data_IF_637129022774
#
_entry.id   IF_637129022774
#
_cell.length_a   1.000
_cell.length_b   1.000
_cell.length_c   1.000
_cell.angle_alpha   90.00
_cell.angle_beta   90.00
_cell.angle_gamma   90.00
#
_symmetry.space_group_name_H-M   'P 1'
#
loop_
_entity.id
_entity.type
_entity.pdbx_description
1 polymer ?
#
# COMPACT_ATOMS: atom_id res chain seq x y z
N UNK A 1 62.31 0.09 62.58
CA UNK A 1 61.70 1.03 62.60
C UNK A 1 60.86 0.84 61.45
N UNK A 2 59.36 1.31 61.77
CA UNK A 2 58.30 2.07 60.63
C UNK A 2 58.50 1.64 59.35
N UNK A 3 57.52 1.53 58.35
CA UNK A 3 56.08 1.53 58.67
C UNK A 3 55.02 0.78 57.18
N UNK A 4 54.00 -0.53 57.41
CA UNK A 4 53.02 0.02 56.41
C UNK A 4 52.58 0.96 55.24
N UNK A 5 52.23 0.54 53.85
CA UNK A 5 50.84 0.51 53.46
C UNK A 5 50.65 0.03 52.16
N UNK A 6 50.00 -0.19 51.35
CA UNK A 6 50.00 -1.01 49.95
C UNK A 6 49.26 0.50 49.38
N UNK A 7 49.02 0.20 47.91
CA UNK A 7 48.41 0.60 47.31
C UNK A 7 48.09 0.08 45.41
N UNK A 8 46.49 -0.34 45.71
CA UNK A 8 45.79 -1.02 44.78
C UNK A 8 45.83 0.21 43.47
N UNK A 9 45.91 0.08 42.27
CA UNK A 9 45.46 1.01 41.41
C UNK A 9 43.78 0.56 40.63
N UNK A 10 43.09 0.89 40.16
CA UNK A 10 41.62 0.54 39.51
C UNK A 10 41.43 -0.16 38.75
N UNK A 11 40.88 -0.60 38.65
CA UNK A 11 39.75 -0.86 37.14
C UNK A 11 39.30 0.17 36.71
N UNK A 12 39.20 0.48 35.59
CA UNK A 12 38.86 1.22 34.69
C UNK A 12 37.40 0.08 33.69
N UNK A 13 36.50 -0.37 33.95
CA UNK A 13 35.73 -0.69 33.16
C UNK A 13 34.90 0.44 32.49
N UNK A 14 35.58 -0.02 31.18
CA UNK A 14 35.17 0.92 29.84
C UNK A 14 33.76 0.92 29.80
N UNK A 15 32.39 1.01 30.27
CA UNK A 15 31.08 0.61 29.91
C UNK A 15 31.16 1.36 28.62
N UNK A 16 31.17 0.13 27.52
CA UNK A 16 30.91 0.81 26.11
C UNK A 16 29.22 0.86 26.15
N UNK A 17 28.62 1.90 26.18
CA UNK A 17 27.33 2.87 25.93
C UNK A 17 27.04 1.65 24.65
N UNK A 18 26.18 0.85 24.50
CA UNK A 18 25.33 0.74 23.28
C UNK A 18 24.26 1.64 23.04
N UNK A 19 24.60 2.24 21.64
CA UNK A 19 23.50 3.21 21.70
C UNK A 19 22.26 2.57 21.44
N UNK A 20 21.50 2.46 22.20
CA UNK A 20 20.30 1.73 21.77
C UNK A 20 19.76 2.50 20.69
N UNK A 21 19.82 2.32 19.30
CA UNK A 21 18.95 2.47 18.45
C UNK A 21 17.49 2.42 18.64
N UNK A 22 16.71 3.62 19.06
CA UNK A 22 15.24 3.54 19.60
C UNK A 22 14.72 2.81 18.13
N UNK A 23 14.34 1.84 18.01
CA UNK A 23 13.53 1.42 16.83
C UNK A 23 12.07 2.26 16.91
N UNK A 24 12.07 3.42 16.83
CA UNK A 24 11.07 4.44 17.21
C UNK A 24 9.89 3.59 15.98
N UNK A 25 9.07 3.71 16.54
CA UNK A 25 7.76 2.49 16.04
C UNK A 25 7.72 3.56 14.71
N UNK A 26 7.87 2.93 13.48
CA UNK A 26 7.72 4.28 12.62
C UNK A 26 6.38 3.99 12.80
N UNK A 27 5.83 5.19 12.30
CA UNK A 27 4.25 6.09 11.92
C UNK A 27 3.78 5.40 11.23
N UNK A 28 2.47 5.46 10.73
CA UNK A 28 1.58 5.59 9.90
C UNK A 28 2.36 5.90 8.39
N UNK A 29 2.20 4.86 7.20
CA UNK A 29 2.75 5.20 6.12
C UNK A 29 2.03 6.42 5.49
N UNK A 30 2.74 6.83 4.78
CA UNK A 30 2.30 8.73 4.23
C UNK A 30 1.18 8.10 3.23
N UNK A 31 1.02 7.18 2.75
CA UNK A 31 -0.50 7.56 1.76
C UNK A 31 -1.43 6.77 2.69
N UNK A 32 -1.26 6.00 3.92
CA UNK A 32 -2.51 6.06 4.75
C UNK A 32 -2.75 6.98 5.55
N UNK A 33 -2.39 7.81 5.43
CA UNK A 33 -2.15 9.34 6.18
C UNK A 33 -2.85 10.29 5.29
N UNK A 34 -2.11 10.40 3.91
CA UNK A 34 -2.73 10.96 2.60
C UNK A 34 -4.43 10.01 2.39
N UNK A 35 -4.79 8.99 2.49
CA UNK A 35 -5.74 8.02 2.40
C UNK A 35 -7.04 8.81 3.41
N UNK A 36 -6.22 8.82 4.79
CA UNK A 36 -7.46 9.31 5.83
C UNK A 36 -7.74 10.70 5.37
N UNK A 37 -6.97 11.21 4.61
CA UNK A 37 -7.37 12.49 4.73
C UNK A 37 -8.51 12.87 2.92
N UNK A 38 -8.56 11.74 2.37
CA UNK A 38 -9.57 11.55 1.24
C UNK A 38 -11.17 11.94 2.01
N UNK A 39 -12.44 12.25 1.23
CA UNK A 39 -13.51 12.46 1.62
C UNK A 39 -13.68 10.86 1.27
N UNK A 40 -14.52 10.47 2.30
CA UNK A 40 -15.10 9.22 2.57
C UNK A 40 -15.80 8.75 1.24
N UNK A 41 -15.57 7.29 0.69
CA UNK A 41 -15.98 6.75 -0.22
C UNK A 41 -17.68 7.31 -1.19
N UNK A 42 -18.22 7.93 -1.88
CA UNK A 42 -19.67 8.24 -1.24
C UNK A 42 -20.60 6.95 -1.24
N UNK A 43 -21.10 7.00 0.03
CA UNK A 43 -22.10 5.68 -0.20
C UNK A 43 -23.02 5.47 -1.41
N UNK A 44 -23.19 4.26 -2.37
CA UNK A 44 -24.44 4.23 -3.28
C UNK A 44 -25.52 4.93 -2.74
N UNK A 45 -26.57 5.72 -3.71
CA UNK A 45 -27.26 7.01 -3.11
C UNK A 45 -28.05 5.92 -2.92
N UNK A 46 -28.79 5.87 -1.65
CA UNK A 46 -29.58 4.85 -0.63
C UNK A 46 -30.64 5.34 -1.23
N UNK A 47 -31.87 4.73 -2.57
CA UNK A 47 -33.21 5.10 -2.85
C UNK A 47 -33.72 4.85 -1.81
N UNK A 48 -34.29 5.18 -0.78
CA UNK A 48 -35.20 4.69 -0.05
C UNK A 48 -36.52 4.97 -0.71
N UNK A 49 -36.63 3.54 -1.40
CA UNK A 49 -38.01 3.40 -1.51
C UNK A 49 -38.09 2.15 -0.19
N UNK A 50 -39.09 2.42 0.24
CA UNK A 50 -39.52 1.17 1.80
C UNK A 50 -40.44 0.09 0.89
N UNK A 51 -39.46 -1.17 0.41
CA UNK A 51 -39.43 -1.85 -0.23
C UNK A 51 -39.53 -2.82 1.21
N UNK A 52 -40.77 -4.21 1.86
CA UNK A 52 -40.26 -4.73 2.78
C UNK A 52 -39.07 -5.89 2.92
N UNK A 53 -38.65 -5.93 4.43
CA UNK A 53 -37.27 -6.59 4.05
C UNK A 53 -37.23 -8.34 4.04
N UNK A 54 -37.02 -8.24 2.11
CA UNK A 54 -37.02 -9.81 2.10
C UNK A 54 -35.49 -10.15 0.93
N UNK A 55 -35.11 -10.72 1.69
CA UNK A 55 -33.75 -10.90 1.15
C UNK A 55 -32.86 -10.17 0.88
N UNK A 56 -31.65 -9.89 1.38
CA UNK A 56 -30.55 -8.85 0.69
C UNK A 56 -29.82 -9.77 0.35
N UNK A 57 -29.91 -10.16 -1.42
CA UNK A 57 -29.25 -9.93 -2.05
C UNK A 57 -28.69 -9.06 -2.40
N UNK A 58 -27.17 -9.26 -2.00
CA UNK A 58 -26.51 -7.46 -2.46
C UNK A 58 -26.39 -7.01 -3.55
N UNK A 59 -27.65 -5.72 -3.62
CA UNK A 59 -27.72 -4.66 -4.99
C UNK A 59 -26.08 -4.70 -5.33
N UNK A 60 -25.86 -5.32 -6.41
CA UNK A 60 -24.83 -5.17 -7.23
C UNK A 60 -23.86 -4.00 -7.51
N UNK A 61 -24.36 -2.90 -6.30
CA UNK A 61 -23.99 -1.73 -7.00
C UNK A 61 -22.50 -1.28 -6.55
N UNK A 62 -21.81 -0.71 -7.73
CA UNK A 62 -20.37 -0.74 -7.40
C UNK A 62 -19.96 0.24 -6.42
N UNK A 63 -19.33 -0.53 -5.40
CA UNK A 63 -18.68 0.50 -4.24
C UNK A 63 -17.99 1.61 -4.81
N UNK A 64 -18.11 2.61 -4.57
CA UNK A 64 -17.26 3.60 -5.09
C UNK A 64 -15.98 3.66 -4.33
N UNK A 65 -14.53 3.55 -4.83
CA UNK A 65 -13.48 3.77 -3.71
C UNK A 65 -13.37 5.12 -3.64
N UNK A 66 -12.73 5.45 -2.52
CA UNK A 66 -11.82 6.78 -2.20
C UNK A 66 -10.70 7.13 -3.33
N UNK A 67 -10.03 6.12 -3.51
CA UNK A 67 -8.73 6.18 -4.43
C UNK A 67 -9.25 6.96 -6.10
N UNK A 68 -9.22 7.89 -6.39
CA UNK A 68 -9.66 8.35 -7.99
C UNK A 68 -8.40 7.71 -9.07
N UNK A 69 -8.64 6.98 -9.26
CA UNK A 69 -7.57 6.44 -10.54
C UNK A 69 -7.14 7.23 -11.46
N UNK A 70 -7.60 8.27 -11.66
CA UNK A 70 -7.30 9.68 -12.95
C UNK A 70 -6.25 10.39 -12.46
N UNK A 71 -6.04 10.22 -11.20
CA UNK A 71 -4.94 11.17 -10.33
C UNK A 71 -3.47 10.30 -9.88
N UNK A 72 -3.41 9.02 -10.43
CA UNK A 72 -2.39 8.14 -10.76
C UNK A 72 -1.09 9.13 -12.12
N UNK A 73 -1.54 9.73 -12.62
CA UNK A 73 -0.87 10.11 -13.91
C UNK A 73 -0.48 9.61 -15.00
N UNK A 74 -0.69 8.30 -14.84
CA UNK A 74 -0.58 6.84 -15.53
C UNK A 74 -1.33 5.80 -15.30
N UNK A 75 -1.74 5.18 -16.20
CA UNK A 75 -2.33 3.88 -16.31
C UNK A 75 -2.05 2.87 -15.88
N UNK A 76 -2.77 1.76 -15.45
CA UNK A 76 -2.71 0.21 -14.16
C UNK A 76 -2.21 -0.46 -15.56
N UNK A 77 -1.17 -1.29 -15.15
CA UNK A 77 -0.79 -2.15 -16.12
C UNK A 77 -0.74 -3.68 -15.06
N UNK A 78 0.01 -4.64 -15.78
CA UNK A 78 -0.21 -5.80 -15.09
C UNK A 78 1.56 -6.06 -14.80
N UNK A 79 1.80 -6.86 -13.40
CA UNK A 79 3.27 -7.00 -13.14
C UNK A 79 3.37 -8.43 -13.63
N UNK A 80 4.46 -8.79 -13.66
CA UNK A 80 5.36 -10.04 -13.88
C UNK A 80 4.79 -10.75 -12.36
N UNK A 81 4.81 -12.21 -12.88
CA UNK A 81 5.00 -12.94 -11.28
C UNK A 81 6.08 -13.05 -11.07
N UNK A 82 6.07 -13.38 -9.87
CA UNK A 82 7.47 -13.66 -9.28
C UNK A 82 6.93 -13.47 -7.01
N UNK A 83 7.98 -13.76 -6.78
CA UNK A 83 8.35 -13.31 -4.93
C UNK A 83 8.18 -11.65 -4.73
N UNK A 84 6.96 -11.60 -4.22
CA UNK A 84 6.75 -9.72 -4.34
C UNK A 84 7.17 -9.57 -2.82
N UNK A 85 6.87 -8.14 -2.46
CA UNK A 85 7.91 -7.72 -1.22
C UNK A 85 7.02 -8.04 0.16
N UNK A 86 5.62 -8.80 -0.06
CA UNK A 86 5.04 -9.02 1.08
C UNK A 86 5.55 -11.08 1.28
N UNK A 87 6.90 -11.42 0.99
CA UNK A 87 6.99 -12.33 1.18
C UNK A 87 6.05 -14.06 0.37
N UNK A 88 5.35 -13.30 -0.71
CA UNK A 88 4.65 -14.29 -1.10
C UNK A 88 4.69 -14.63 -2.26
N UNK A 89 4.56 -15.69 -2.57
CA UNK A 89 5.28 -15.66 -4.21
C UNK A 89 4.02 -15.99 -5.34
N UNK A 90 3.56 -15.19 -6.32
CA UNK A 90 2.24 -14.78 -7.00
C UNK A 90 2.64 -15.20 -8.10
N UNK A 91 1.32 -15.81 -9.32
CA UNK A 91 1.51 -16.22 -10.92
C UNK A 91 0.51 -15.03 -11.28
N UNK A 92 0.36 -15.57 -12.86
CA UNK A 92 -0.30 -15.06 -13.46
C UNK A 92 -2.02 -14.95 -13.16
N UNK A 93 -2.40 -16.28 -12.50
CA UNK A 93 -3.51 -16.73 -12.17
C UNK A 93 -4.10 -16.34 -10.94
N UNK A 94 -3.05 -15.62 -9.91
CA UNK A 94 -3.53 -14.92 -8.69
C UNK A 94 -4.49 -13.50 -8.96
N UNK A 95 -5.30 -13.30 -8.19
CA UNK A 95 -5.97 -12.05 -8.01
C UNK A 95 -5.02 -10.96 -7.18
N UNK A 96 -4.53 -10.49 -7.60
CA UNK A 96 -3.66 -9.19 -6.59
C UNK A 96 -3.27 -8.25 -7.09
N UNK A 97 -2.08 -7.24 -6.50
CA UNK A 97 -1.72 -5.83 -6.91
C UNK A 97 -0.68 -5.65 -6.13
N UNK A 98 0.03 -4.82 -6.64
CA UNK A 98 1.69 -4.11 -6.14
C UNK A 98 0.66 -2.18 -5.78
N UNK A 99 1.68 -2.04 -4.34
CA UNK A 99 1.11 -0.77 -4.39
C UNK A 99 2.30 -0.25 -4.45
N UNK A 100 2.26 1.58 -4.16
CA UNK A 100 3.96 2.18 -4.50
C UNK A 100 4.63 2.23 -3.15
N UNK A 101 5.61 1.80 -2.97
CA UNK A 101 6.88 1.92 -2.27
C UNK A 101 7.75 3.40 -1.78
N UNK A 102 6.43 4.57 -2.73
CA UNK A 102 7.27 5.89 -2.54
C UNK A 102 8.25 6.01 -3.10
N UNK A 103 9.10 5.31 -3.26
CA UNK A 103 10.14 5.36 -3.92
C UNK A 103 9.94 6.67 -5.35
N UNK A 104 11.03 7.21 -5.46
CA UNK A 104 10.90 8.55 -6.67
C UNK A 104 10.10 9.78 -6.28
N UNK A 105 9.56 9.83 -4.96
CA UNK A 105 8.64 10.91 -4.26
C UNK A 105 9.43 12.32 -4.77
N UNK A 106 8.21 12.98 -5.19
CA UNK A 106 8.66 14.77 -5.50
C UNK A 106 9.34 14.79 -4.19
N UNK A 107 8.31 14.82 -3.24
CA UNK A 107 8.98 15.43 -1.89
C UNK A 107 9.03 14.37 -0.87
N UNK A 108 10.35 14.68 -0.25
CA UNK A 108 11.08 13.98 0.92
C UNK A 108 9.89 13.46 1.64
N UNK A 109 10.14 11.90 1.96
CA UNK A 109 8.67 11.27 3.14
C UNK A 109 8.85 11.79 4.91
N UNK A 110 8.14 12.42 4.87
CA UNK A 110 8.14 13.27 6.51
C UNK A 110 8.54 12.49 7.52
N UNK A 111 9.55 13.10 8.58
CA UNK A 111 10.48 12.43 9.39
C UNK A 111 9.36 11.52 10.38
N UNK A 112 9.59 10.39 10.86
CA UNK A 112 8.76 9.73 11.41
C UNK A 112 7.75 8.84 10.51
N UNK A 113 7.22 9.23 9.60
CA UNK A 113 6.22 8.25 8.62
C UNK A 113 6.65 7.21 7.75
N UNK A 114 6.44 6.09 6.98
CA UNK A 114 6.52 5.25 6.50
C UNK A 114 6.49 5.32 4.95
N UNK A 115 7.53 5.16 4.23
CA UNK A 115 7.17 5.59 2.83
C UNK A 115 6.05 4.71 1.97
N UNK A 116 5.71 5.54 0.94
CA UNK A 116 4.75 5.04 0.46
C UNK A 116 3.32 4.04 0.75
N UNK A 117 3.03 2.77 0.77
CA UNK A 117 1.81 1.96 0.92
C UNK A 117 2.55 0.75 1.77
N UNK A 118 3.40 0.64 1.14
CA UNK A 118 3.81 -1.06 1.35
C UNK A 118 5.36 -1.29 0.50
N UNK A 119 6.28 -1.92 1.55
CA UNK A 119 8.10 -1.97 1.11
C UNK A 119 8.04 -3.12 1.68
N UNK A 120 9.34 -4.09 1.22
CA UNK A 120 10.10 -5.17 1.90
C UNK A 120 10.09 -4.76 3.16
N UNK A 121 10.23 -3.62 4.21
CA UNK A 121 10.16 -3.42 5.30
C UNK A 121 8.95 -2.79 6.42
N UNK A 122 8.27 -2.17 5.39
CA UNK A 122 6.99 -1.84 5.49
C UNK A 122 5.58 -3.08 5.13
N UNK A 123 5.26 -3.95 6.10
CA UNK A 123 4.53 -4.96 5.00
C UNK A 123 2.93 -5.05 5.73
N UNK A 124 2.79 -4.22 6.41
CA UNK A 124 1.24 -3.96 7.28
C UNK A 124 0.11 -4.31 6.25
N UNK A 125 0.46 -3.60 4.76
CA UNK A 125 -1.08 -3.83 4.21
C UNK A 125 -0.48 -4.95 3.22
N UNK A 126 0.29 -5.85 4.01
CA UNK A 126 0.37 -7.12 2.98
C UNK A 126 -0.78 -7.95 2.62
N UNK A 127 -1.36 -8.82 1.99
CA UNK A 127 -2.63 -9.49 2.46
C UNK A 127 -4.20 -8.79 2.58
N UNK A 128 -4.03 -7.69 2.71
CA UNK A 128 -5.34 -6.86 3.17
C UNK A 128 -5.88 -6.88 1.76
N UNK A 129 -7.28 -7.23 1.45
CA UNK A 129 -8.01 -7.07 0.36
C UNK A 129 -8.38 -5.46 -0.35
N UNK A 130 -8.52 -5.56 -1.81
CA UNK A 130 -9.36 -4.13 -2.50
C UNK A 130 -9.80 -4.54 -3.32
N UNK A 131 -10.49 -3.55 -3.82
CA UNK A 131 -11.37 -3.43 -5.14
C UNK A 131 -11.04 -2.61 -5.84
N UNK A 132 -11.21 -2.67 -7.33
CA UNK A 132 -10.76 -1.61 -8.37
C UNK A 132 -11.90 -1.64 -9.26
N UNK A 133 -12.49 -0.50 -9.96
CA UNK A 133 -13.57 -0.35 -11.01
C UNK A 133 -12.85 0.30 -12.37
N UNK A 134 -13.65 0.02 -13.14
CA UNK A 134 -13.07 0.58 -14.16
C UNK A 134 -14.47 0.61 -15.67
N UNK A 135 -15.38 1.48 -15.50
CA UNK A 135 -16.54 1.45 -16.74
C UNK A 135 -17.90 0.34 -15.38
N UNK A 136 -18.06 -0.91 -16.18
CA UNK A 136 -18.51 -1.95 -15.95
C UNK A 136 -18.14 -3.05 -15.29
N UNK A 137 -16.54 -2.80 -15.37
CA UNK A 137 -15.39 -3.94 -14.92
C UNK A 137 -15.44 -3.40 -13.24
N UNK A 138 -15.31 -4.95 -12.58
CA UNK A 138 -14.89 -4.77 -11.33
C UNK A 138 -13.83 -5.87 -10.79
N UNK A 139 -12.70 -5.60 -10.08
CA UNK A 139 -12.10 -6.66 -9.76
C UNK A 139 -11.80 -6.49 -8.20
N UNK A 140 -11.37 -7.44 -7.87
CA UNK A 140 -10.91 -7.77 -6.20
C UNK A 140 -9.39 -8.52 -6.09
N UNK A 141 -8.93 -8.19 -5.26
CA UNK A 141 -7.49 -8.86 -4.73
C UNK A 141 -7.03 -8.65 -3.65
N UNK A 142 -5.69 -9.47 -3.53
CA UNK A 142 -5.30 -8.70 -1.90
C UNK A 142 -3.95 -8.23 -2.82
N UNK A 143 -3.52 -7.33 -1.63
CA UNK A 143 -1.75 -6.47 -1.78
C UNK A 143 -0.97 -8.41 -1.48
N UNK A 144 0.23 -7.98 -2.80
CA UNK A 144 1.02 -9.20 -2.90
C UNK A 144 2.56 -8.51 -3.19
N UNK A 145 2.84 -7.35 -3.25
CA UNK A 145 4.07 -7.00 -3.65
C UNK A 145 4.40 -5.13 -3.74
N UNK A 146 5.32 -5.12 -3.70
CA UNK A 146 5.63 -2.90 -4.17
C UNK A 146 6.47 -3.29 -5.15
N UNK A 147 5.54 -1.82 -5.44
CA UNK A 147 6.20 -1.10 -7.01
C UNK A 147 6.83 0.19 -6.53
N UNK A 148 8.07 0.02 -7.40
CA UNK A 148 8.73 1.31 -7.37
C UNK A 148 8.18 2.53 -8.09
N UNK A 149 7.52 2.03 -9.26
CA UNK A 149 6.75 2.73 -10.23
C UNK A 149 8.01 3.84 -10.78
N UNK A 150 9.21 3.42 -11.11
CA UNK A 150 10.24 4.25 -11.43
C UNK A 150 9.97 4.27 -13.46
N UNK A 151 8.56 3.74 -13.97
CA UNK A 151 8.79 4.09 -15.30
C UNK A 151 8.65 5.69 -15.78
N UNK A 152 10.15 5.73 -16.89
CA UNK A 152 10.15 7.01 -17.34
C UNK A 152 11.13 7.90 -16.64
N UNK A 153 11.84 7.16 -15.12
CA UNK A 153 12.27 8.07 -13.98
C UNK A 153 11.77 9.46 -13.94
N UNK A 154 10.12 9.50 -13.82
CA UNK A 154 9.61 10.22 -13.52
C UNK A 154 9.43 10.35 -11.70
N UNK A 155 9.34 11.57 -11.35
CA UNK A 155 9.18 12.14 -10.00
C UNK A 155 7.71 11.61 -9.76
N UNK A 156 7.05 11.39 -8.65
CA UNK A 156 5.63 11.15 -8.23
C UNK A 156 5.46 12.14 -7.02
N UNK A 157 4.30 12.72 -7.25
CA UNK A 157 3.66 13.33 -6.15
C UNK A 157 3.16 12.57 -5.04
N UNK A 158 2.53 12.99 -3.65
CA UNK A 158 2.07 11.81 -2.99
C UNK A 158 0.72 11.40 -3.78
N UNK A 159 -0.11 12.36 -4.49
CA UNK A 159 -1.38 11.77 -4.98
C UNK A 159 -0.90 11.01 -5.61
N UNK A 160 0.02 11.17 -6.78
CA UNK A 160 0.13 10.00 -8.00
C UNK A 160 0.48 8.79 -7.31
N UNK A 161 1.96 8.72 -6.66
CA UNK A 161 2.02 7.78 -6.23
C UNK A 161 1.19 6.94 -5.21
N UNK A 162 0.19 7.48 -4.88
CA UNK A 162 -0.80 6.99 -3.57
C UNK A 162 -2.18 6.51 -4.21
N UNK A 163 -2.14 7.28 -5.46
CA UNK A 163 -3.34 6.93 -6.63
C UNK A 163 -2.91 5.63 -6.98
N UNK A 164 -1.71 5.20 -7.63
CA UNK A 164 -1.16 4.38 -8.45
C UNK A 164 -1.07 2.68 -7.90
N UNK A 165 -1.97 2.09 -9.01
CA UNK A 165 -1.94 0.25 -8.34
C UNK A 165 -1.64 0.23 -9.78
N UNK A 166 -0.67 -1.07 -9.50
CA UNK A 166 -0.80 -2.08 -10.84
C UNK A 166 -1.11 -3.35 -10.29
N UNK A 167 -1.50 -4.35 -11.04
CA UNK A 167 -2.50 -5.56 -10.55
C UNK A 167 -1.81 -6.75 -11.83
N UNK A 168 -1.88 -8.04 -10.79
CA UNK A 168 -1.71 -9.17 -11.73
C UNK A 168 -2.68 -9.54 -12.91
N UNK A 169 -1.92 -10.33 -14.47
CA UNK A 169 -2.46 -10.35 -15.01
C UNK A 169 -3.62 -10.98 -14.72
N UNK A 170 -4.35 -11.71 -14.38
CA UNK A 170 -5.99 -12.24 -13.78
C UNK A 170 -6.54 -10.96 -13.34
N UNK A 171 -6.08 -9.97 -12.85
CA UNK A 171 -6.82 -8.97 -11.98
C UNK A 171 -7.04 -7.86 -13.57
N UNK A 172 -5.87 -7.81 -14.09
CA UNK A 172 -5.76 -6.83 -15.32
C UNK A 172 -6.64 -7.37 -16.44
N UNK A 173 -6.79 -8.52 -17.10
CA UNK A 173 -8.09 -9.52 -17.24
C UNK A 173 -9.25 -9.02 -17.16
N UNK A 174 -9.64 -9.10 -15.44
CA UNK A 174 -11.38 -8.46 -15.25
C UNK A 174 -11.43 -7.53 -15.05
N UNK A 175 -10.38 -6.47 -15.30
CA UNK A 175 -11.19 -5.25 -15.70
C UNK A 175 -11.12 -4.85 -17.11
N UNK A 176 -10.96 -5.16 -17.99
CA UNK A 176 -11.27 -5.74 -19.28
C UNK A 176 -9.88 -5.23 -19.99
N UNK A 177 -8.88 -6.02 -19.34
CA UNK A 177 -7.19 -5.18 -20.37
C UNK A 177 -7.15 -6.25 -21.45
N UNK A 178 -6.55 -6.04 -22.14
CA UNK A 178 -5.60 -7.21 -23.08
C UNK A 178 -5.21 -8.24 -22.51
N UNK A 179 -5.86 -9.54 -22.86
CA UNK A 179 -4.72 -11.02 -22.52
C UNK A 179 -3.40 -10.67 -23.14
N UNK A 180 -3.09 -10.24 -24.57
CA UNK A 180 -1.86 -10.30 -25.16
C UNK A 180 -1.12 -9.24 -24.28
N UNK A 181 -0.99 -8.82 -23.42
CA UNK A 181 -0.33 -8.04 -21.86
C UNK A 181 0.43 -7.22 -22.72
N UNK A 182 0.35 -6.09 -23.72
CA UNK A 182 1.10 -5.01 -23.81
C UNK A 182 0.72 -3.52 -23.90
N UNK A 183 -0.46 -3.76 -23.25
CA UNK A 183 -1.53 -2.56 -23.26
C UNK A 183 -1.98 -1.99 -21.67
N UNK A 184 -2.01 -0.72 -21.59
CA UNK A 184 -2.21 0.03 -20.17
C UNK A 184 -3.78 0.11 -19.93
N UNK A 185 -4.64 0.38 -18.90
CA UNK A 185 -5.61 0.72 -18.49
C UNK A 185 -5.96 1.85 -17.54
N UNK A 186 -6.88 2.81 -18.04
CA UNK A 186 -7.02 4.02 -17.05
C UNK A 186 -8.63 3.00 -15.73
N UNK A 187 -8.17 3.13 -14.62
CA UNK A 187 -9.00 2.90 -14.02
C UNK A 187 -9.87 4.02 -13.46
N UNK A 188 -11.24 3.91 -12.85
CA UNK A 188 -11.79 4.82 -12.33
C UNK A 188 -11.37 5.34 -10.65
N UNK A 189 -11.79 4.33 -10.07
CA UNK A 189 -11.16 4.16 -8.68
C UNK A 189 -11.07 2.72 -8.17
N UNK A 190 -10.25 3.25 -6.98
CA UNK A 190 -9.94 1.81 -6.35
C UNK A 190 -10.00 2.26 -4.86
N UNK A 191 -9.81 1.07 -3.70
CA UNK A 191 -10.01 1.46 -2.22
C UNK A 191 -9.59 0.06 -1.71
N UNK A 192 -8.96 -0.11 -0.85
CA UNK A 192 -9.05 -0.82 0.40
C UNK A 192 -10.87 -1.58 0.85
N UNK A 193 -10.90 -3.15 1.14
CA UNK A 193 -11.71 -3.21 1.44
C UNK A 193 -12.16 -3.14 2.63
N UNK A 194 -13.65 -2.74 3.00
CA UNK A 194 -13.68 -2.09 4.41
C UNK A 194 -13.42 -2.93 5.49
N UNK A 195 -13.61 -4.11 5.04
CA UNK A 195 -12.73 -5.27 6.12
C UNK A 195 -11.37 -4.70 6.70
N UNK A 196 -10.38 -4.15 5.93
CA UNK A 196 -9.05 -4.40 5.89
C UNK A 196 -8.40 -3.07 5.68
N UNK A 197 -8.74 -1.68 6.60
CA UNK A 197 -8.58 -0.36 6.01
C UNK A 197 -6.99 -0.32 6.14
N UNK A 198 -6.41 0.82 5.08
CA UNK A 198 -4.68 0.86 4.99
C UNK A 198 -4.06 1.34 6.77
N UNK A 199 -3.25 0.96 6.71
CA UNK A 199 -1.57 1.30 7.60
C UNK A 199 -0.52 1.97 7.43
#
# INVERSE_FOLDING_TARGET
MFLKTPSIVLLATGIVTLNLLSTGSMGESVCANWWKSLPAGQKPPVNVALAPQRNKKESGAKLPGRINGNLAGRNTTFLSPGAGACGITYTDEDKGACLWGGLNSVEPIPQGQQSGWLTGTNTKNCGKKFFINRGKHRATGKFLDSCSLEEDKQKLTLDQGCSTIYVTRATFIKLGGDPGGSGRIQIDNWDFDASTPPE
#
